data_IF_566811071517
#
_entry.id   IF_566811071517
#
_cell.length_a   1.000
_cell.length_b   1.000
_cell.length_c   1.000
_cell.angle_alpha   90.00
_cell.angle_beta   90.00
_cell.angle_gamma   90.00
#
_symmetry.space_group_name_H-M   'P 1'
#
loop_
_entity.id
_entity.type
_entity.pdbx_description
1 polymer ?
#
# COMPACT_ATOMS: atom_id res chain seq x y z
N UNK A 1 -9.07 24.69 -11.36
CA UNK A 1 -8.65 24.21 -9.95
C UNK A 1 -9.57 22.96 -10.08
N UNK A 2 -8.17 21.79 -9.34
CA UNK A 2 -9.24 20.24 -9.15
C UNK A 2 -9.24 20.33 -7.77
N UNK A 3 -10.98 19.78 -7.68
CA UNK A 3 -11.12 20.42 -5.80
C UNK A 3 -12.51 18.74 -5.53
N UNK A 4 -12.39 18.71 -4.29
CA UNK A 4 -13.38 17.74 -4.46
C UNK A 4 -14.79 17.81 -4.64
N UNK A 5 -15.58 17.06 -5.10
CA UNK A 5 -17.27 16.98 -6.00
C UNK A 5 -17.79 18.05 -4.95
N UNK A 6 -18.85 18.78 -5.99
CA UNK A 6 -19.44 20.20 -5.49
C UNK A 6 -20.20 19.36 -4.31
N UNK A 7 -21.01 18.19 -4.46
CA UNK A 7 -21.76 17.80 -3.11
C UNK A 7 -21.20 17.27 -2.10
N UNK A 8 -20.26 17.01 -1.84
CA UNK A 8 -19.04 16.68 -0.64
C UNK A 8 -18.95 18.14 -0.18
N UNK A 9 -18.41 18.98 -0.73
CA UNK A 9 -17.76 20.62 -0.39
C UNK A 9 -19.06 21.18 0.16
N UNK A 10 -20.42 20.96 -0.32
CA UNK A 10 -21.47 21.85 -0.04
C UNK A 10 -22.03 20.62 1.63
N UNK A 11 -22.19 19.82 1.58
CA UNK A 11 -22.35 18.79 2.46
C UNK A 11 -21.26 18.37 3.46
N UNK A 12 -20.31 19.28 3.30
CA UNK A 12 -19.28 19.08 4.69
C UNK A 12 -19.39 20.77 5.57
N UNK A 13 -19.35 20.53 6.66
CA UNK A 13 -18.83 22.29 7.46
C UNK A 13 -17.65 22.64 7.01
N UNK A 14 -18.07 24.00 6.32
CA UNK A 14 -16.40 24.44 6.06
C UNK A 14 -15.29 24.43 7.13
N UNK A 15 -15.10 24.53 8.31
CA UNK A 15 -14.21 23.83 8.81
C UNK A 15 -13.47 22.67 8.74
N UNK A 16 -14.44 22.07 8.10
CA UNK A 16 -13.62 20.34 7.23
C UNK A 16 -13.42 20.65 5.93
N UNK A 17 -13.30 21.86 5.21
CA UNK A 17 -12.75 21.86 3.80
C UNK A 17 -11.62 22.66 3.78
N UNK A 18 -10.61 22.17 3.28
CA UNK A 18 -9.55 23.05 2.70
C UNK A 18 -9.05 22.89 1.26
N UNK A 19 -8.77 23.86 0.55
CA UNK A 19 -8.24 24.25 -0.64
C UNK A 19 -9.19 23.45 -1.50
N UNK A 20 -10.41 23.51 -1.13
CA UNK A 20 -11.78 22.68 -1.90
C UNK A 20 -11.39 20.88 -1.55
N UNK A 21 -10.90 20.57 -0.60
CA UNK A 21 -10.66 19.28 -0.19
C UNK A 21 -11.47 18.92 1.28
N UNK A 22 -11.36 17.27 1.58
CA UNK A 22 -12.37 17.20 3.01
C UNK A 22 -10.94 17.10 3.66
N UNK A 23 -10.66 18.00 5.05
CA UNK A 23 -9.27 17.89 5.80
C UNK A 23 -9.76 16.59 6.29
N UNK A 24 -8.71 16.17 6.66
CA UNK A 24 -8.32 14.98 7.79
C UNK A 24 -7.30 14.78 8.39
N UNK A 25 -7.50 14.51 10.09
CA UNK A 25 -6.76 14.54 10.85
C UNK A 25 -5.20 14.17 10.48
N UNK A 26 -3.99 14.94 10.79
CA UNK A 26 -3.03 14.59 11.24
C UNK A 26 -2.61 13.74 12.11
N UNK A 27 -2.63 12.56 12.00
CA UNK A 27 -2.45 11.59 13.23
C UNK A 27 -1.85 10.72 12.76
N UNK A 28 -0.87 10.03 14.11
CA UNK A 28 -0.16 8.99 13.52
C UNK A 28 -0.61 7.61 12.99
N UNK A 29 -1.62 7.50 13.19
CA UNK A 29 -2.60 6.36 13.15
C UNK A 29 -3.54 6.23 11.50
N UNK A 30 -3.27 7.50 10.56
CA UNK A 30 -3.88 7.90 9.16
C UNK A 30 -5.49 7.07 9.69
N UNK A 31 -6.15 7.46 10.68
CA UNK A 31 -7.64 6.91 10.99
C UNK A 31 -8.12 6.94 9.82
N UNK A 32 -8.09 8.10 9.08
CA UNK A 32 -8.93 9.00 8.10
C UNK A 32 -10.24 9.98 8.66
N UNK A 33 -10.20 9.88 10.47
CA UNK A 33 -11.52 10.26 10.61
C UNK A 33 -11.42 11.86 10.00
N UNK A 34 -13.00 12.32 10.21
CA UNK A 34 -12.80 13.78 10.07
C UNK A 34 -12.96 14.63 11.35
N UNK A 35 -11.86 15.23 11.73
CA UNK A 35 -12.37 16.05 13.21
C UNK A 35 -13.04 16.72 13.59
N UNK A 36 -13.79 16.31 14.79
CA UNK A 36 -14.95 16.72 15.13
C UNK A 36 -16.54 15.77 14.63
N UNK A 37 -16.30 15.32 13.95
CA UNK A 37 -17.50 14.72 13.04
C UNK A 37 -17.11 12.94 13.86
N UNK A 38 -18.12 12.20 14.46
CA UNK A 38 -17.87 11.06 14.87
C UNK A 38 -18.42 9.59 14.22
N UNK A 39 -17.57 9.29 13.97
CA UNK A 39 -17.65 8.06 12.90
C UNK A 39 -17.81 8.42 11.34
N UNK A 40 -17.61 9.26 10.73
CA UNK A 40 -17.82 9.85 9.65
C UNK A 40 -15.82 9.70 9.29
N UNK A 41 -15.32 9.39 7.85
CA UNK A 41 -14.10 9.35 7.64
C UNK A 41 -13.99 9.44 6.09
N UNK A 42 -13.09 9.96 5.41
CA UNK A 42 -12.90 10.42 4.03
C UNK A 42 -11.53 9.77 3.64
N UNK A 43 -11.67 9.03 2.46
CA UNK A 43 -10.15 8.46 1.97
C UNK A 43 -10.13 8.79 -0.02
N UNK A 44 -9.35 8.25 -0.10
CA UNK A 44 -9.17 8.93 -1.93
C UNK A 44 -9.18 10.65 -2.00
N UNK A 45 -9.68 10.73 -3.45
CA UNK A 45 -9.13 11.97 -4.30
C UNK A 45 -10.14 13.17 -3.29
N UNK A 46 -11.19 12.73 -2.97
CA UNK A 46 -12.08 13.88 -2.00
C UNK A 46 -11.23 14.54 -0.56
N UNK A 47 -10.18 13.73 -0.32
CA UNK A 47 -9.79 14.11 0.65
C UNK A 47 -8.09 15.11 0.55
N UNK A 48 -7.92 15.82 1.55
CA UNK A 48 -6.22 16.13 1.88
C UNK A 48 -5.85 15.53 3.04
N UNK A 49 -4.69 14.58 2.64
CA UNK A 49 -4.10 13.82 3.50
C UNK A 49 -2.77 14.85 3.97
N UNK A 50 -2.77 15.71 4.73
CA UNK A 50 -1.60 16.25 4.83
C UNK A 50 -0.87 15.43 5.44
N UNK A 51 0.83 15.21 5.51
CA UNK A 51 1.56 14.53 5.54
C UNK A 51 2.54 15.33 7.00
N UNK A 52 3.03 16.53 6.22
CA UNK A 52 3.33 17.84 6.55
C UNK A 52 2.91 18.80 6.55
N UNK A 53 2.99 19.59 6.79
CA UNK A 53 2.36 21.10 6.49
C UNK A 53 2.23 21.67 5.26
N UNK A 54 3.36 21.04 4.30
CA UNK A 54 4.19 21.43 3.02
C UNK A 54 4.21 20.07 2.48
N UNK A 55 3.74 18.69 2.75
CA UNK A 55 3.41 17.89 1.95
C UNK A 55 2.34 17.26 2.24
N UNK A 56 1.50 17.02 1.29
CA UNK A 56 0.19 16.31 0.78
C UNK A 56 0.29 15.32 0.15
N UNK A 57 -0.26 14.15 0.79
CA UNK A 57 0.04 12.52 0.01
C UNK A 57 -0.62 12.35 -1.69
N UNK A 58 0.33 12.07 -2.41
CA UNK A 58 -0.55 12.08 -3.76
C UNK A 58 -1.96 11.37 -3.75
N UNK A 59 -2.68 11.51 -5.02
CA UNK A 59 -4.04 10.81 -5.48
C UNK A 59 -3.36 10.20 -6.59
N UNK A 60 -3.54 8.62 -5.64
CA UNK A 60 -3.53 7.69 -6.09
C UNK A 60 -4.50 6.55 -5.97
N UNK A 61 -4.78 5.04 -6.91
CA UNK A 61 -6.05 4.42 -6.55
C UNK A 61 -5.11 3.48 -5.66
N UNK A 62 -3.80 2.88 -5.32
CA UNK A 62 -2.97 2.47 -4.76
C UNK A 62 -3.03 2.72 -2.91
N UNK A 63 -2.87 4.35 -2.82
CA UNK A 63 -3.14 4.76 -1.49
C UNK A 63 -4.78 4.94 -1.11
N UNK A 64 -5.51 5.25 -1.80
CA UNK A 64 -7.13 5.43 -1.21
C UNK A 64 -7.43 3.75 -1.02
N UNK A 65 -6.65 2.57 -1.54
CA UNK A 65 -7.16 1.57 -1.25
C UNK A 65 -6.33 0.93 0.48
N UNK A 66 -5.27 1.51 0.42
CA UNK A 66 -4.55 1.43 1.96
C UNK A 66 -5.17 2.61 2.99
N UNK A 67 -5.51 3.77 2.24
CA UNK A 67 -6.62 4.30 3.37
C UNK A 67 -7.74 3.68 3.98
N UNK A 68 -8.78 3.34 2.81
CA UNK A 68 -9.68 2.03 3.27
C UNK A 68 -9.52 1.00 3.99
N UNK A 69 -8.27 0.61 4.32
CA UNK A 69 -7.65 -0.32 5.01
C UNK A 69 -7.63 0.29 6.47
N UNK A 70 -7.07 1.15 6.37
CA UNK A 70 -6.91 2.04 8.10
C UNK A 70 -7.53 2.28 8.47
N UNK A 71 -9.09 2.71 7.30
CA UNK A 71 -10.77 2.84 8.28
C UNK A 71 -10.63 1.77 8.83
N UNK A 72 -10.73 0.33 7.96
CA UNK A 72 -11.61 -0.81 8.61
C UNK A 72 -10.48 -1.39 9.71
N UNK A 73 -9.15 -1.10 9.75
CA UNK A 73 -8.53 -1.26 11.10
C UNK A 73 -9.16 -0.63 12.34
N UNK A 74 -9.33 0.65 11.95
CA UNK A 74 -9.61 1.82 13.32
C UNK A 74 -11.19 1.75 13.45
N UNK A 75 -12.52 0.87 12.57
CA UNK A 75 -14.09 0.16 12.79
C UNK A 75 -13.58 -0.89 13.90
N UNK A 76 -12.61 -1.76 13.51
CA UNK A 76 -12.56 -2.81 14.23
C UNK A 76 -11.68 -2.77 15.08
N UNK A 77 -11.15 -2.05 16.10
CA UNK A 77 -10.43 -1.48 16.73
C UNK A 77 -9.33 -2.69 17.08
N UNK A 78 -8.34 -2.59 15.38
CA UNK A 78 -7.73 -3.96 15.52
C UNK A 78 -5.66 -3.41 16.40
N UNK A 79 -5.32 -4.30 16.91
CA UNK A 79 -4.30 -3.87 17.68
C UNK A 79 -3.30 -3.32 17.31
N UNK A 80 -3.17 -4.43 16.08
CA UNK A 80 -1.54 -3.84 15.15
C UNK A 80 -2.07 -3.46 13.57
N UNK A 81 -2.66 -2.29 13.72
CA UNK A 81 -3.14 -1.95 12.70
C UNK A 81 -1.69 -1.32 11.41
N UNK A 82 -2.15 -1.42 10.20
CA UNK A 82 -1.79 -1.56 8.83
C UNK A 82 -0.81 -0.27 8.77
N UNK A 83 0.34 -0.12 8.50
CA UNK A 83 1.11 1.11 8.53
C UNK A 83 1.93 1.11 7.26
N UNK A 84 1.61 0.38 6.37
CA UNK A 84 2.06 0.69 4.76
C UNK A 84 1.59 1.34 4.28
N UNK A 85 2.30 2.39 4.20
CA UNK A 85 1.96 3.32 2.83
C UNK A 85 2.76 4.33 2.13
N UNK A 86 3.43 2.69 1.19
CA UNK A 86 3.87 2.76 -0.16
C UNK A 86 2.72 2.83 -1.20
N UNK A 87 3.27 3.75 -2.17
CA UNK A 87 2.74 3.85 -3.43
C UNK A 87 3.37 3.97 -4.46
N UNK A 88 2.53 3.44 -5.77
CA UNK A 88 3.32 3.41 -6.93
C UNK A 88 2.75 4.05 -7.92
N UNK A 89 3.17 5.26 -8.62
CA UNK A 89 2.21 5.86 -9.67
C UNK A 89 3.05 5.54 -11.39
N UNK A 90 2.52 4.75 -12.24
CA UNK A 90 3.57 4.84 -13.52
C UNK A 90 2.61 5.40 -14.52
N UNK A 91 4.04 6.07 -15.18
CA UNK A 91 3.70 7.20 -16.37
C UNK A 91 4.04 6.23 -17.29
N UNK A 92 3.31 6.15 -18.46
CA UNK A 92 4.01 5.24 -19.88
C UNK A 92 4.48 6.72 -20.73
N UNK A 93 5.54 5.81 -21.67
CA UNK A 93 6.33 6.98 -21.76
C UNK A 93 6.14 6.89 -23.65
N UNK A 94 5.19 5.35 -23.96
CA UNK A 94 5.33 4.53 -25.44
C UNK A 94 6.54 3.93 -25.53
N UNK A 95 6.64 2.98 -26.61
CA UNK A 95 7.44 2.02 -27.26
C UNK A 95 7.73 0.94 -25.36
N UNK A 96 6.76 0.83 -25.03
CA UNK A 96 6.67 -0.77 -23.99
C UNK A 96 7.36 -0.09 -22.44
N UNK A 97 8.18 1.23 -22.91
CA UNK A 97 8.51 2.25 -21.55
C UNK A 97 8.09 2.86 -20.67
N UNK A 98 8.03 2.98 -19.24
CA UNK A 98 7.84 3.80 -18.15
C UNK A 98 8.63 4.18 -17.32
N UNK A 99 7.98 5.59 -16.81
CA UNK A 99 8.24 6.15 -15.47
C UNK A 99 7.87 5.60 -14.28
N UNK A 100 8.47 4.90 -12.90
CA UNK A 100 7.96 4.54 -11.89
C UNK A 100 8.14 5.63 -11.27
N UNK A 101 7.09 6.45 -10.57
CA UNK A 101 7.63 7.04 -9.27
C UNK A 101 6.74 6.79 -7.95
N UNK A 102 7.74 5.87 -6.87
CA UNK A 102 7.31 5.24 -5.70
C UNK A 102 7.92 6.84 -4.40
N UNK A 103 6.55 6.01 -3.90
CA UNK A 103 6.83 6.80 -2.70
C UNK A 103 6.22 6.08 -1.56
N UNK A 104 7.11 6.39 -0.21
CA UNK A 104 7.14 5.31 1.19
C UNK A 104 6.72 6.86 2.31
N UNK A 105 5.14 6.45 2.35
CA UNK A 105 5.30 7.21 3.91
C UNK A 105 5.00 6.16 5.16
N UNK A 106 5.33 4.77 5.02
CA UNK A 106 5.52 3.60 6.07
C UNK A 106 6.14 4.21 7.69
N UNK A 107 6.77 4.96 7.45
CA UNK A 107 8.02 4.98 8.38
C UNK A 107 6.91 6.69 9.56
N UNK A 108 6.30 7.51 8.80
CA UNK A 108 5.86 8.67 8.95
C UNK A 108 3.91 8.12 9.77
N UNK A 109 3.42 6.98 9.27
CA UNK A 109 2.52 6.35 10.25
C UNK A 109 3.26 5.81 11.57
N UNK A 110 4.09 5.94 11.92
CA UNK A 110 4.78 5.45 13.08
C UNK A 110 5.27 6.36 13.84
N UNK A 111 5.12 7.75 13.57
CA UNK A 111 6.15 8.71 13.92
C UNK A 111 5.05 8.82 15.26
N UNK A 112 5.48 9.19 16.74
CA UNK A 112 4.40 9.90 17.78
C UNK A 112 3.33 11.49 17.37
N UNK A 113 4.28 12.08 17.19
CA UNK A 113 3.57 13.65 16.34
C UNK A 113 4.37 13.53 15.06
N UNK A 114 3.27 14.20 14.33
CA UNK A 114 4.22 15.18 13.00
C UNK A 114 4.57 16.50 12.80
N UNK A 115 3.97 17.16 14.11
CA UNK A 115 4.56 18.41 14.33
C UNK A 115 6.09 18.64 14.26
N UNK A 116 6.81 17.92 14.08
CA UNK A 116 8.57 18.03 14.21
C UNK A 116 8.40 17.73 12.56
N UNK A 117 8.46 18.92 11.65
CA UNK A 117 8.84 18.78 10.03
C UNK A 117 9.99 18.24 9.91
N UNK A 118 11.17 18.59 10.75
CA UNK A 118 12.51 17.69 10.31
C UNK A 118 12.88 16.72 10.35
N UNK A 119 12.17 15.82 11.04
CA UNK A 119 11.91 14.41 11.06
C UNK A 119 11.17 13.72 9.92
N UNK A 120 10.08 14.37 9.54
CA UNK A 120 8.98 13.76 8.07
C UNK A 120 9.81 13.89 6.85
N UNK A 121 10.99 14.69 6.75
CA UNK A 121 11.60 15.25 5.52
C UNK A 121 12.46 14.01 5.33
N UNK A 122 12.68 13.55 6.53
CA UNK A 122 14.06 12.14 5.85
C UNK A 122 13.19 10.38 5.97
N UNK A 123 11.48 10.88 5.96
CA UNK A 123 11.28 9.67 6.12
C UNK A 123 10.38 9.38 4.84
N UNK A 124 10.03 10.62 3.75
CA UNK A 124 9.83 10.70 2.29
C UNK A 124 10.88 9.99 1.53
N UNK A 125 10.67 8.63 1.17
CA UNK A 125 11.33 8.38 0.37
C UNK A 125 10.78 8.24 -1.20
N UNK A 126 11.00 9.31 -2.68
CA UNK A 126 10.78 9.21 -3.92
C UNK A 126 11.50 8.25 -4.61
N UNK A 127 11.36 7.22 -4.85
CA UNK A 127 12.19 6.96 -6.19
C UNK A 127 11.73 6.63 -7.46
N UNK A 128 12.17 7.33 -8.78
CA UNK A 128 12.01 7.47 -9.96
C UNK A 128 13.01 6.71 -10.91
N UNK A 129 12.46 5.26 -10.90
CA UNK A 129 12.68 4.52 -12.42
C UNK A 129 12.26 4.22 -13.59
N UNK A 130 13.30 4.15 -14.07
CA UNK A 130 12.82 3.95 -16.14
C UNK A 130 12.92 2.65 -16.27
N UNK A 131 11.75 1.84 -16.41
CA UNK A 131 10.87 0.46 -16.97
C UNK A 131 11.28 0.52 -18.40
N UNK A 132 11.65 -0.89 -18.98
CA UNK A 132 11.68 -1.29 -20.22
C UNK A 132 10.29 -1.90 -20.76
N UNK A 133 9.60 -2.91 -19.70
CA UNK A 133 8.36 -3.50 -19.78
C UNK A 133 7.46 -2.42 -18.79
N UNK A 134 7.00 -1.29 -19.44
CA UNK A 134 6.13 -0.66 -18.44
C UNK A 134 4.34 -1.26 -18.29
N UNK A 135 3.91 -2.46 -19.57
CA UNK A 135 3.00 -2.76 -19.58
C UNK A 135 2.75 -4.03 -18.77
N UNK A 136 3.67 -4.98 -19.17
CA UNK A 136 3.83 -5.72 -17.12
C UNK A 136 3.82 -4.92 -15.82
N UNK A 137 4.38 -4.61 -16.07
CA UNK A 137 5.00 -3.69 -14.79
C UNK A 137 3.30 -2.80 -14.27
N UNK A 138 3.25 -2.22 -15.26
CA UNK A 138 1.43 -1.40 -14.91
C UNK A 138 0.79 -2.80 -14.62
N UNK A 139 0.44 -3.47 -15.05
CA UNK A 139 -0.18 -4.57 -15.09
C UNK A 139 -0.43 -5.74 -13.33
N UNK A 140 0.77 -5.72 -13.32
CA UNK A 140 1.75 -6.06 -12.22
C UNK A 140 0.83 -5.69 -10.76
N UNK A 141 1.34 -4.26 -11.23
CA UNK A 141 0.98 -3.00 -9.67
C UNK A 141 -0.36 -2.84 -9.59
N UNK A 142 -1.40 -2.75 -10.62
CA UNK A 142 -2.83 -2.43 -10.68
C UNK A 142 -3.62 -3.74 -9.79
N UNK A 143 -3.23 -5.16 -10.49
CA UNK A 143 -3.65 -6.76 -10.19
C UNK A 143 -3.26 -6.35 -8.70
N UNK A 144 -1.99 -6.24 -7.96
CA UNK A 144 -1.77 -6.58 -6.80
C UNK A 144 -2.79 -5.86 -5.90
N UNK A 145 -3.41 -4.72 -6.08
CA UNK A 145 -4.46 -4.62 -5.01
C UNK A 145 -5.69 -4.31 -5.70
N UNK A 146 -6.19 -4.41 -7.06
CA UNK A 146 -7.55 -4.61 -7.76
C UNK A 146 -7.89 -5.80 -7.03
N UNK A 147 -6.90 -6.92 -7.24
CA UNK A 147 -7.83 -8.47 -7.12
C UNK A 147 -8.08 -8.48 -5.11
N UNK A 148 -7.47 -7.73 -4.05
CA UNK A 148 -7.78 -7.16 -2.77
C UNK A 148 -8.65 -6.25 -2.59
N UNK A 149 -9.28 -5.41 -3.42
CA UNK A 149 -10.85 -4.58 -3.11
C UNK A 149 -12.01 -5.54 -4.14
N UNK A 150 -11.51 -6.39 -5.17
CA UNK A 150 -13.05 -6.99 -5.75
C UNK A 150 -13.08 -8.17 -5.33
N UNK A 151 -12.43 -8.61 -5.08
CA UNK A 151 -12.00 -10.14 -4.61
C UNK A 151 -11.44 -11.25 -6.26
N UNK A 152 -11.32 -12.26 -5.85
CA UNK A 152 -10.44 -13.14 -7.28
C UNK A 152 -11.29 -12.99 -8.65
N UNK A 153 -12.79 -13.37 -7.77
CA UNK A 153 -14.26 -13.75 -8.73
C UNK A 153 -14.51 -12.33 -9.82
N UNK A 154 -14.30 -11.28 -9.06
CA UNK A 154 -14.36 -10.17 -10.13
C UNK A 154 -12.84 -10.01 -11.23
N UNK A 155 -11.90 -10.38 -10.47
CA UNK A 155 -10.56 -10.58 -11.40
C UNK A 155 -10.62 -11.62 -12.68
N UNK A 156 -11.14 -12.82 -12.54
CA UNK A 156 -12.27 -13.61 -13.33
C UNK A 156 -12.80 -13.08 -13.85
N UNK A 157 -13.30 -12.40 -14.16
CA UNK A 157 -14.55 -11.65 -14.73
C UNK A 157 -14.08 -10.73 -15.73
N UNK A 158 -12.67 -9.85 -15.23
CA UNK A 158 -12.61 -9.33 -16.05
C UNK A 158 -10.93 -9.98 -16.97
N UNK A 159 -10.44 -11.18 -16.51
CA UNK A 159 -9.90 -11.72 -17.47
C UNK A 159 -10.37 -12.14 -18.50
N UNK A 160 -12.19 -12.74 -18.42
CA UNK A 160 -13.01 -13.44 -19.47
C UNK A 160 -13.34 -11.94 -19.96
N UNK A 161 -12.96 -11.15 -19.83
CA UNK A 161 -13.21 -10.07 -21.16
C UNK A 161 -11.86 -9.36 -21.45
N UNK A 162 -11.07 -9.84 -21.32
CA UNK A 162 -9.24 -9.82 -22.03
C UNK A 162 -9.23 -8.42 -21.18
N UNK A 163 -9.68 -7.98 -20.05
CA UNK A 163 -9.42 -6.43 -19.17
C UNK A 163 -7.84 -6.56 -18.39
N UNK A 164 -7.45 -7.91 -18.16
CA UNK A 164 -6.69 -8.83 -17.34
C UNK A 164 -5.57 -9.62 -17.82
N UNK A 165 -4.80 -9.47 -17.56
CA UNK A 165 -3.78 -10.49 -18.40
C UNK A 165 -3.64 -11.77 -17.48
N UNK A 166 -4.01 -13.17 -18.14
CA UNK A 166 -3.91 -14.43 -17.22
C UNK A 166 -2.50 -14.51 -17.16
N UNK A 167 -1.56 -14.33 -16.83
CA UNK A 167 -0.73 -14.68 -15.60
C UNK A 167 -1.32 -15.24 -14.18
N UNK A 168 -1.96 -16.34 -13.93
CA UNK A 168 -2.13 -16.92 -12.86
C UNK A 168 -1.07 -18.61 -12.85
N UNK A 169 -0.30 -18.20 -11.56
CA UNK A 169 0.71 -19.19 -11.31
C UNK A 169 -0.45 -19.89 -10.23
N UNK A 170 -0.93 -21.29 -10.79
CA UNK A 170 -1.42 -21.79 -9.85
C UNK A 170 -0.74 -21.92 -8.50
N UNK A 171 -1.44 -22.16 -7.58
CA UNK A 171 -0.78 -22.42 -6.42
C UNK A 171 -0.58 -23.72 -6.28
N UNK A 172 0.53 -23.74 -6.24
CA UNK A 172 1.57 -25.74 -5.72
C UNK A 172 0.67 -26.17 -4.30
N UNK A 173 -0.39 -27.13 -4.30
CA UNK A 173 -1.16 -27.64 -3.38
C UNK A 173 0.05 -28.38 -2.80
N UNK A 174 0.41 -28.26 -2.23
CA UNK A 174 1.14 -29.21 -0.94
C UNK A 174 0.80 -30.45 -0.51
N UNK A 175 0.38 -31.29 -1.28
CA UNK A 175 0.35 -33.02 -0.66
C UNK A 175 0.91 -33.15 0.57
N UNK A 176 0.57 -33.59 1.83
CA UNK A 176 1.30 -34.16 2.97
C UNK A 176 0.89 -35.22 2.43
N UNK A 177 1.63 -36.46 3.51
CA UNK A 177 2.07 -37.52 3.76
C UNK A 177 2.66 -38.32 2.50
N UNK A 178 4.71 -38.93 2.65
CA UNK A 178 4.67 -40.33 2.87
C UNK A 178 5.20 -40.50 4.69
N UNK A 179 4.41 -41.12 4.70
CA UNK A 179 4.86 -41.67 6.50
C UNK A 179 5.64 -42.87 6.42
N UNK A 180 6.69 -43.45 6.70
CA UNK A 180 7.30 -44.49 7.53
C UNK A 180 8.69 -45.24 7.29
N UNK A 181 9.44 -45.96 7.97
CA UNK A 181 9.65 -45.64 9.27
C UNK A 181 11.07 -46.08 9.88
N UNK A 182 11.58 -45.77 11.02
CA UNK A 182 12.74 -46.33 11.26
C UNK A 182 13.78 -47.13 11.23
N UNK A 183 14.83 -46.56 11.96
CA UNK A 183 16.38 -47.53 12.09
C UNK A 183 17.72 -46.72 12.58
N UNK A 184 17.82 -46.67 14.00
CA UNK A 184 19.16 -46.78 14.73
C UNK A 184 20.09 -47.30 14.27
N UNK A 185 21.77 -46.77 14.04
CA UNK A 185 22.47 -47.05 14.88
C UNK A 185 23.18 -46.08 14.46
N UNK A 186 24.67 -45.97 14.92
CA UNK A 186 25.59 -44.60 15.47
C UNK A 186 26.96 -45.76 15.12
N UNK A 187 27.66 -45.17 14.65
CA UNK A 187 29.19 -45.15 14.96
C UNK A 187 30.27 -44.31 14.58
N UNK A 188 31.03 -43.76 15.54
CA UNK A 188 32.26 -42.24 15.98
C UNK A 188 33.33 -42.87 14.79
N UNK A 189 34.00 -41.99 14.28
CA UNK A 189 34.90 -41.52 14.40
C UNK A 189 35.82 -40.29 13.50
N UNK A 190 35.85 -39.76 14.46
CA UNK A 190 37.82 -38.79 14.63
C UNK A 190 38.64 -38.20 14.12
N UNK A 191 39.34 -37.35 14.10
CA UNK A 191 40.20 -36.41 14.22
C UNK A 191 40.87 -36.47 12.91
N UNK A 192 41.73 -35.39 12.39
CA UNK A 192 42.31 -34.15 12.70
C UNK A 192 42.88 -33.44 11.95
N UNK A 193 43.11 -32.03 12.57
CA UNK A 193 44.00 -30.63 12.23
C UNK A 193 44.87 -30.84 10.65
N UNK A 194 45.03 -29.55 9.88
CA UNK A 194 45.86 -28.72 9.85
C UNK A 194 46.05 -27.49 9.64
N UNK A 195 46.54 -26.40 10.63
CA UNK A 195 46.67 -25.30 10.11
C UNK A 195 48.31 -24.87 9.54
N UNK A 196 48.89 -24.74 8.29
CA UNK A 196 49.90 -24.19 7.95
C UNK A 196 49.60 -23.52 6.28
N UNK A 197 50.16 -21.96 6.74
CA UNK A 197 50.96 -21.26 7.48
C UNK A 197 50.51 -19.73 6.53
#
# INVERSE_FOLDING_TARGET
PIEAPAVIRQAMPAQHVQDGFVNIEKNHRCTHRIPGLDAVYAIGDCCRVAVTDDYIMPKAGEFAWKMGRSVADDILRVTHPTTDRTGECIAELGLGQGIVVQNDFSAMMTLPSLDDDDDVAAFHRMQVDVVDDCDAKKMDWVNSYVRQIFGEEYCLSLSRLGLLDQKVDAPTTTTDEEKKPNGRNAVKDSVDDKVVT
#
